data_IF_588434611563
#
_entry.id   IF_588434611563
#
_cell.length_a   1.000
_cell.length_b   1.000
_cell.length_c   1.000
_cell.angle_alpha   90.00
_cell.angle_beta   90.00
_cell.angle_gamma   90.00
#
_symmetry.space_group_name_H-M   'P 1'
#
loop_
_entity.id
_entity.type
_entity.pdbx_description
1 polymer ?
#
# COMPACT_ATOMS: atom_id res chain seq x y z
N UNK A 1 -10.27 -11.56 -5.21
CA UNK A 1 -10.45 -11.57 -3.57
C UNK A 1 -11.22 -10.62 -3.04
N UNK A 2 -12.43 -10.08 -2.31
CA UNK A 2 -12.68 -8.83 -2.03
C UNK A 2 -11.92 -8.73 -0.74
N UNK A 3 -11.50 -7.07 -0.90
CA UNK A 3 -10.88 -6.64 0.74
C UNK A 3 -12.13 -5.57 1.15
N UNK A 4 -12.48 -5.85 2.59
CA UNK A 4 -13.42 -4.29 3.28
C UNK A 4 -12.16 -3.44 3.28
N UNK A 5 -12.67 -2.72 3.32
CA UNK A 5 -11.87 -0.99 3.40
C UNK A 5 -10.84 -1.06 4.47
N UNK A 6 -11.17 -1.86 5.76
CA UNK A 6 -10.24 -2.07 6.81
C UNK A 6 -9.41 -3.19 6.06
N UNK A 7 -9.37 -3.93 5.78
CA UNK A 7 -8.55 -4.47 5.13
C UNK A 7 -7.31 -3.73 4.20
N UNK A 8 -7.94 -3.18 3.30
CA UNK A 8 -7.25 -2.51 2.15
C UNK A 8 -6.26 -1.26 2.61
N UNK A 9 -6.76 -0.26 4.26
CA UNK A 9 -5.90 0.24 4.83
C UNK A 9 -4.82 -0.12 5.52
N UNK A 10 -5.24 -1.71 6.16
CA UNK A 10 -4.48 -2.34 7.12
C UNK A 10 -2.98 -2.95 5.78
N UNK A 11 -3.70 -3.04 4.72
CA UNK A 11 -2.46 -3.65 3.67
C UNK A 11 -1.35 -2.33 3.40
N UNK A 12 -2.02 -1.65 2.95
CA UNK A 12 -1.56 -0.16 2.52
C UNK A 12 -0.99 0.77 3.72
N UNK A 13 -0.99 0.30 4.94
CA UNK A 13 -0.57 0.81 5.99
C UNK A 13 1.14 0.14 6.42
N UNK A 14 0.73 -1.41 5.78
CA UNK A 14 1.93 -2.74 5.96
C UNK A 14 2.80 -2.43 4.62
N UNK A 15 2.44 -2.06 3.43
CA UNK A 15 3.83 -1.45 2.67
C UNK A 15 4.95 -1.16 2.67
N UNK A 16 4.58 0.23 3.70
CA UNK A 16 6.52 0.55 4.10
C UNK A 16 7.60 -0.73 4.48
N UNK A 17 6.72 -1.47 5.48
CA UNK A 17 7.20 -2.37 6.21
C UNK A 17 7.32 -3.47 5.33
N UNK A 18 7.30 -3.97 4.50
CA UNK A 18 6.80 -5.01 3.40
C UNK A 18 8.36 -4.42 2.40
N UNK A 19 8.43 -2.89 2.42
CA UNK A 19 9.59 -2.95 1.64
C UNK A 19 10.64 -2.70 1.98
N UNK A 20 10.93 -2.78 3.51
CA UNK A 20 12.01 -2.90 4.53
C UNK A 20 12.50 -4.08 4.58
N UNK A 21 11.41 -5.04 5.48
CA UNK A 21 11.72 -6.82 5.29
C UNK A 21 12.18 -7.18 3.92
N UNK A 22 11.43 -6.49 2.41
CA UNK A 22 11.98 -7.35 1.31
C UNK A 22 13.25 -6.91 1.05
N UNK A 23 13.56 -6.01 1.25
CA UNK A 23 14.97 -5.20 1.26
C UNK A 23 16.15 -6.11 1.98
N UNK A 24 15.57 -6.22 3.16
CA UNK A 24 16.43 -6.90 4.23
C UNK A 24 17.04 -8.52 3.81
N UNK A 25 15.50 -9.54 3.75
CA UNK A 25 15.67 -10.66 3.13
C UNK A 25 16.77 -10.55 1.67
N UNK A 26 16.01 -9.69 0.67
CA UNK A 26 17.56 -9.96 -0.71
C UNK A 26 18.66 -9.43 -0.22
N UNK A 27 19.20 -9.00 0.45
CA UNK A 27 20.38 -8.26 1.33
C UNK A 27 20.94 -9.56 1.69
N UNK A 28 20.63 -11.12 2.44
CA UNK A 28 20.26 -11.32 3.10
C UNK A 28 21.17 -12.69 1.72
N UNK A 29 19.90 -12.60 1.16
CA UNK A 29 20.07 -13.97 0.15
C UNK A 29 21.13 -13.56 -0.90
N UNK A 30 21.20 -12.31 -1.26
CA UNK A 30 22.88 -12.21 -1.53
C UNK A 30 24.28 -11.94 -1.16
N UNK A 31 24.29 -11.99 0.29
CA UNK A 31 25.77 -12.79 1.07
C UNK A 31 25.96 -14.04 1.14
N UNK A 32 24.56 -14.78 1.82
CA UNK A 32 24.48 -15.98 2.14
C UNK A 32 24.09 -17.05 0.76
N UNK A 33 23.55 -16.50 -0.67
CA UNK A 33 23.23 -17.44 -1.36
C UNK A 33 21.58 -18.06 -1.40
N UNK A 34 21.02 -17.77 -2.62
CA UNK A 34 19.44 -17.95 -2.28
C UNK A 34 19.13 -19.79 -1.80
N UNK A 35 20.07 -20.57 -2.05
CA UNK A 35 20.20 -22.56 -1.61
C UNK A 35 19.69 -22.34 -0.11
N UNK A 36 20.40 -21.07 0.53
CA UNK A 36 20.90 -20.80 1.60
C UNK A 36 19.84 -20.62 2.69
N UNK A 37 18.64 -20.07 2.10
CA UNK A 37 17.43 -19.24 3.00
C UNK A 37 16.34 -20.26 3.28
N UNK A 38 16.17 -20.35 4.47
CA UNK A 38 15.32 -21.42 5.39
C UNK A 38 13.62 -21.25 4.89
N UNK A 39 13.27 -22.08 5.12
CA UNK A 39 11.67 -21.67 4.57
C UNK A 39 10.77 -20.60 5.92
N UNK A 40 11.26 -20.74 6.26
CA UNK A 40 10.38 -19.14 7.46
C UNK A 40 10.83 -18.38 6.36
N UNK A 41 12.33 -17.99 5.93
CA UNK A 41 12.78 -16.82 5.45
C UNK A 41 11.70 -16.21 4.08
N UNK A 42 11.53 -17.93 3.27
CA UNK A 42 11.48 -17.75 1.62
C UNK A 42 9.81 -17.33 2.02
N UNK A 43 9.28 -17.97 2.82
CA UNK A 43 7.38 -17.55 3.34
C UNK A 43 7.55 -16.30 3.54
N UNK A 44 8.13 -15.58 4.50
CA UNK A 44 8.51 -13.75 4.91
C UNK A 44 8.34 -13.44 3.23
N UNK A 45 9.69 -13.91 2.67
CA UNK A 45 9.72 -13.17 0.86
C UNK A 45 8.66 -13.58 0.60
N UNK A 46 8.14 -13.89 -0.08
CA UNK A 46 6.81 -14.35 -0.69
C UNK A 46 5.56 -13.87 -0.11
N UNK A 47 5.74 -12.99 0.82
CA UNK A 47 4.73 -12.99 1.61
C UNK A 47 4.44 -11.17 1.49
N UNK A 48 6.33 -10.84 1.73
CA UNK A 48 6.23 -9.32 1.76
C UNK A 48 5.79 -8.99 0.05
N UNK A 49 7.05 -9.74 -1.20
CA UNK A 49 6.64 -9.35 -2.33
C UNK A 49 4.88 -9.54 -2.55
N UNK A 50 4.56 -10.32 -2.20
CA UNK A 50 2.74 -10.07 -2.31
C UNK A 50 1.95 -8.83 -1.82
N UNK A 51 2.43 -8.36 -0.71
CA UNK A 51 1.67 -7.32 -0.08
C UNK A 51 2.58 -6.01 -1.18
N UNK A 52 3.65 -5.92 -1.58
CA UNK A 52 3.77 -4.63 -2.62
C UNK A 52 3.56 -4.82 -3.76
N UNK A 53 3.28 -6.28 -4.28
CA UNK A 53 2.54 -6.23 -5.65
C UNK A 53 1.09 -5.90 -5.60
N UNK A 54 0.35 -6.35 -4.93
CA UNK A 54 -1.08 -5.81 -4.14
C UNK A 54 -0.85 -4.25 -3.97
N UNK A 55 -0.25 -3.73 -3.12
CA UNK A 55 0.17 -2.21 -3.24
C UNK A 55 0.00 -1.54 -4.81
N UNK A 56 0.96 -1.88 -5.47
CA UNK A 56 1.24 -1.43 -6.43
C UNK A 56 -0.12 -1.40 -7.48
N UNK A 57 -0.22 -2.71 -7.79
CA UNK A 57 -1.79 -2.58 -8.62
C UNK A 57 -2.87 -1.88 -7.60
N UNK A 58 -3.02 -1.70 -6.63
CA UNK A 58 -3.79 -0.84 -6.17
C UNK A 58 -3.77 1.22 -6.78
N UNK A 59 -2.66 1.08 -6.49
CA UNK A 59 -1.52 2.00 -6.94
C UNK A 59 -1.91 2.87 -8.26
N UNK A 60 -1.51 2.17 -9.02
CA UNK A 60 -1.63 2.06 -10.14
C UNK A 60 -2.95 1.81 -11.56
N UNK A 61 -4.07 2.09 -10.56
CA UNK A 61 -5.31 1.89 -10.88
C UNK A 61 -6.21 3.25 -10.54
N UNK A 62 -5.08 4.33 -9.50
CA UNK A 62 -5.94 5.48 -9.03
C UNK A 62 -5.34 6.56 -9.54
N UNK A 63 -5.99 7.48 -9.97
CA UNK A 63 -5.76 9.22 -10.59
C UNK A 63 -4.36 9.16 -9.80
N UNK A 64 -3.62 10.49 -10.14
CA UNK A 64 -2.53 11.03 -9.77
C UNK A 64 -2.60 11.77 -8.76
N UNK A 65 -3.97 12.20 -8.24
CA UNK A 65 -4.27 12.83 -7.12
C UNK A 65 -5.20 12.18 -5.94
N UNK A 66 -5.46 10.78 -6.47
CA UNK A 66 -5.79 9.69 -5.76
C UNK A 66 -4.32 8.98 -4.96
N UNK A 67 -3.75 9.13 -6.01
CA UNK A 67 -2.46 8.41 -5.33
C UNK A 67 -1.71 9.07 -4.48
N UNK A 68 -1.69 10.60 -4.77
CA UNK A 68 -0.66 11.51 -3.84
C UNK A 68 -1.79 11.26 -2.46
N UNK A 69 -2.89 11.26 -2.40
CA UNK A 69 -3.40 11.17 -1.09
C UNK A 69 -3.09 9.87 -0.69
N UNK A 70 -2.94 9.10 -1.31
CA UNK A 70 -2.48 7.68 -0.44
C UNK A 70 -1.28 7.57 0.21
N UNK A 71 -0.17 8.44 -1.07
CA UNK A 71 1.24 8.37 -0.75
C UNK A 71 1.72 9.39 0.30
N UNK A 72 0.43 10.51 1.08
CA UNK A 72 0.94 11.34 1.86
C UNK A 72 0.31 10.73 3.54
N UNK A 73 -0.76 9.88 3.03
CA UNK A 73 -1.41 9.68 4.09
C UNK A 73 -1.03 8.36 4.84
N UNK A 74 -0.87 7.19 4.24
CA UNK A 74 -0.38 6.28 4.57
C UNK A 74 1.20 5.81 4.35
N UNK A 75 1.37 6.44 3.30
CA UNK A 75 3.52 6.48 3.45
C UNK A 75 3.91 7.41 4.50
N UNK A 76 3.96 8.78 4.02
CA UNK A 76 4.56 9.63 4.81
C UNK A 76 3.58 10.65 6.45
N UNK A 77 2.84 9.58 6.73
CA UNK A 77 1.91 9.55 7.59
C UNK A 77 1.69 11.24 8.28
N UNK A 78 0.65 11.74 7.01
CA UNK A 78 0.37 12.73 6.84
C UNK A 78 -0.94 13.23 7.89
N UNK A 79 -2.07 13.91 8.41
CA UNK A 79 -2.77 14.54 9.01
C UNK A 79 -3.66 14.58 7.41
N UNK A 80 -5.07 14.79 7.61
CA UNK A 80 -6.14 15.55 6.61
C UNK A 80 -5.39 17.16 6.29
N UNK A 81 -5.58 17.43 7.51
CA UNK A 81 -5.53 18.96 7.34
C UNK A 81 -4.10 19.08 6.75
N UNK A 82 -2.82 18.39 6.98
CA UNK A 82 -1.84 19.12 6.19
C UNK A 82 -2.15 18.18 4.83
N UNK A 83 -2.56 17.62 4.32
CA UNK A 83 -3.24 17.18 2.82
C UNK A 83 -4.01 18.16 2.60
N UNK A 84 -4.62 18.70 3.39
CA UNK A 84 -5.96 19.51 2.54
C UNK A 84 -5.40 20.63 1.97
N UNK A 85 -4.50 21.37 2.88
CA UNK A 85 -3.61 22.46 3.14
C UNK A 85 -2.69 22.10 1.29
N UNK A 86 -1.78 21.22 1.33
CA UNK A 86 -1.23 20.96 0.61
C UNK A 86 -1.53 20.72 -0.77
N UNK A 87 -2.78 20.43 -1.39
CA UNK A 87 -3.31 20.08 -2.37
C UNK A 87 -3.89 20.28 -2.66
N UNK A 88 -4.35 21.67 -1.88
CA UNK A 88 -5.61 22.97 -2.13
C UNK A 88 -7.04 22.47 -2.13
N UNK A 89 -7.15 21.78 -0.74
CA UNK A 89 -8.81 21.34 -0.91
C UNK A 89 -8.66 22.37 0.16
N UNK A 90 -10.53 22.19 0.19
CA UNK A 90 -11.10 23.50 1.05
C UNK A 90 -11.51 23.17 2.80
N UNK A 91 -11.29 21.87 2.83
CA UNK A 91 -11.18 21.07 4.07
C UNK A 91 -10.55 20.04 4.22
N UNK A 92 -9.98 19.52 5.47
CA UNK A 92 -9.57 17.88 5.84
C UNK A 92 -11.45 17.27 5.57
N UNK A 93 -12.50 17.58 5.64
CA UNK A 93 -13.45 16.94 5.51
C UNK A 93 -13.53 16.87 3.96
N UNK A 94 -13.55 17.71 2.93
CA UNK A 94 -13.10 17.10 1.70
C UNK A 94 -12.04 16.04 1.59
N UNK A 95 -10.70 16.18 2.04
CA UNK A 95 -9.89 15.08 1.29
C UNK A 95 -10.50 13.74 2.34
N UNK A 96 -11.03 13.55 3.74
CA UNK A 96 -11.84 12.68 4.37
C UNK A 96 -12.99 11.54 3.37
N UNK A 97 -13.15 12.15 2.66
CA UNK A 97 -14.51 11.83 1.34
C UNK A 97 -13.78 11.16 0.13
N UNK A 98 -12.59 12.31 0.25
CA UNK A 98 -11.92 11.80 -1.37
C UNK A 98 -11.19 10.42 -0.95
N UNK A 99 -10.54 10.51 0.19
CA UNK A 99 -10.20 8.86 0.80
C UNK A 99 -11.01 8.16 0.84
N UNK A 100 -11.88 8.42 1.52
CA UNK A 100 -13.15 7.00 1.59
C UNK A 100 -13.49 6.89 0.50
N UNK A 101 -13.89 7.29 -1.22
CA UNK A 101 -14.39 7.33 -1.93
C UNK A 101 -12.61 6.51 -2.83
N UNK A 102 -11.81 6.58 -2.42
CA UNK A 102 -10.33 5.97 -3.01
C UNK A 102 -10.75 4.57 -2.33
N UNK A 103 -11.02 4.49 -0.72
CA UNK A 103 -10.72 2.99 -0.61
C UNK A 103 -12.38 2.42 -0.84
N UNK A 104 -13.32 2.63 -1.20
CA UNK A 104 -14.49 2.19 -1.65
C UNK A 104 -13.83 1.73 -2.92
N UNK A 105 -13.06 2.43 -3.65
CA UNK A 105 -12.47 2.08 -5.74
C UNK A 105 -11.99 0.94 -5.77
N UNK A 106 -10.85 0.98 -4.92
CA UNK A 106 -9.93 -0.10 -4.59
C UNK A 106 -10.58 -1.54 -4.63
N UNK A 107 -11.82 -1.50 -3.37
CA UNK A 107 -12.46 -2.90 -2.66
C UNK A 107 -13.76 -3.03 -3.58
N UNK A 108 -13.93 -2.29 -4.95
CA UNK A 108 -14.65 -2.35 -5.96
C UNK A 108 -13.92 -3.44 -7.49
N UNK A 109 -12.82 -2.92 -7.41
CA UNK A 109 -12.06 -2.81 -8.48
C UNK A 109 -11.57 -4.74 -8.77
N UNK A 110 -11.84 -5.48 -7.28
CA UNK A 110 -11.64 -7.04 -7.61
C UNK A 110 -12.63 -7.73 -8.26
N UNK A 111 -14.33 -6.98 -8.81
CA UNK A 111 -15.45 -6.96 -9.34
C UNK A 111 -14.94 -7.27 -10.68
N UNK A 112 -13.86 -7.03 -11.47
CA UNK A 112 -13.92 -6.61 -12.98
C UNK A 112 -12.97 -7.43 -13.39
N UNK A 113 -11.85 -8.60 -12.74
CA UNK A 113 -10.42 -9.56 -13.36
C UNK A 113 -11.62 -10.97 -13.07
N UNK A 114 -12.80 -11.55 -13.14
CA UNK A 114 -13.27 -12.39 -13.52
C UNK A 114 -14.18 -12.40 -15.05
#
# INVERSE_FOLDING_TARGET
MFYSREEIELTLNLYSIAKVHLNDLERKQLINGESNATNFEKNCYHYYSYIIDIVHSWINTLLPDEAEIIQKRIIDKKTFDFIAIQLGYANHSSVIRKYKNILNKLSLQEIHKC
#
